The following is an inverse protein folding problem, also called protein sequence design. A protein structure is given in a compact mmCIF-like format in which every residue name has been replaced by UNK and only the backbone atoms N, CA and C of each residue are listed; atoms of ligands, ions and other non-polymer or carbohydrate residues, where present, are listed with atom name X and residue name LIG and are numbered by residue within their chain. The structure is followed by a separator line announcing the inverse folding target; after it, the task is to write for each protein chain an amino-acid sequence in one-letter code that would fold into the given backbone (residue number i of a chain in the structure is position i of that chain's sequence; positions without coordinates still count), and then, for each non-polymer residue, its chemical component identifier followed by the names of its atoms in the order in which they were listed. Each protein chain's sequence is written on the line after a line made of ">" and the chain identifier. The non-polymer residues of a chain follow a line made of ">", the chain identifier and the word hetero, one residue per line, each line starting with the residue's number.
data_IF_731524667017
#
_entry.id   IF_731524667017
#
_cell.length_a   1.000
_cell.length_b   1.000
_cell.length_c   1.000
_cell.angle_alpha   90.00
_cell.angle_beta   90.00
_cell.angle_gamma   90.00
#
_symmetry.space_group_name_H-M   'P 1'
#
loop_
_entity.id
_entity.type
_entity.pdbx_description
1 polymer ?
#
# COMPACT_ATOMS: atom_id res chain seq x y z
N UNK A 1 -34.98 29.16 -83.13
CA UNK A 1 -34.69 27.08 -83.45
C UNK A 1 -33.77 27.52 -82.18
N UNK A 2 -34.04 26.09 -81.09
CA UNK A 2 -33.28 25.89 -80.34
C UNK A 2 -32.30 25.03 -81.00
N UNK A 3 -30.81 25.30 -79.96
CA UNK A 3 -31.11 23.60 -79.30
C UNK A 3 -30.57 23.97 -77.72
N UNK A 4 -31.35 23.41 -76.75
CA UNK A 4 -30.80 22.98 -75.56
C UNK A 4 -29.18 22.29 -75.37
N UNK A 5 -28.95 22.60 -74.53
CA UNK A 5 -27.22 21.93 -74.14
C UNK A 5 -27.65 21.73 -72.52
N UNK A 6 -27.51 20.32 -72.09
CA UNK A 6 -27.28 19.94 -70.43
C UNK A 6 -26.07 20.04 -70.45
N UNK A 7 -25.09 20.13 -69.48
CA UNK A 7 -24.08 19.40 -69.10
C UNK A 7 -23.90 19.96 -67.54
N UNK A 8 -24.40 19.09 -66.80
CA UNK A 8 -23.76 18.04 -66.23
C UNK A 8 -22.46 18.70 -64.66
N UNK A 9 -23.39 18.79 -63.87
CA UNK A 9 -22.86 19.00 -62.12
C UNK A 9 -21.60 17.69 -61.96
N UNK A 10 -20.53 18.27 -61.74
CA UNK A 10 -19.53 17.65 -60.68
C UNK A 10 -19.71 17.65 -59.15
N UNK A 11 -20.17 17.43 -58.75
CA UNK A 11 -19.43 17.34 -56.99
C UNK A 11 -18.92 16.61 -56.83
N UNK A 12 -17.36 17.33 -56.48
CA UNK A 12 -16.31 16.79 -56.10
C UNK A 12 -16.29 16.82 -54.66
N UNK A 13 -16.94 15.59 -53.94
CA UNK A 13 -16.83 14.97 -52.86
C UNK A 13 -15.57 14.88 -52.18
N UNK A 14 -14.70 15.78 -51.22
CA UNK A 14 -13.74 15.03 -50.93
C UNK A 14 -14.01 14.48 -49.70
N UNK A 15 -13.89 13.04 -49.48
CA UNK A 15 -14.27 12.03 -48.48
C UNK A 15 -12.57 13.16 -47.39
N UNK A 16 -12.61 13.42 -46.59
CA UNK A 16 -11.76 13.21 -45.68
C UNK A 16 -11.44 12.47 -44.48
N UNK A 17 -10.94 11.38 -44.80
CA UNK A 17 -11.10 10.10 -43.83
C UNK A 17 -10.20 10.73 -42.34
N UNK A 18 -11.23 10.82 -41.54
CA UNK A 18 -10.64 11.35 -40.54
C UNK A 18 -10.66 9.65 -39.49
N UNK A 19 -9.16 9.64 -39.61
CA UNK A 19 -8.31 8.53 -39.00
C UNK A 19 -8.06 9.12 -37.25
N UNK A 20 -9.57 8.28 -36.60
CA UNK A 20 -9.48 8.50 -35.37
C UNK A 20 -8.33 7.74 -34.74
N UNK A 21 -6.91 8.38 -34.06
CA UNK A 21 -6.41 7.95 -32.90
C UNK A 21 -7.10 7.64 -31.88
N UNK A 22 -7.39 6.44 -31.64
CA UNK A 22 -8.00 5.82 -30.11
C UNK A 22 -6.70 6.27 -29.42
N UNK A 23 -6.58 7.26 -28.60
CA UNK A 23 -4.75 7.26 -27.80
C UNK A 23 -5.71 5.75 -26.44
N UNK A 24 -4.88 4.95 -26.77
CA UNK A 24 -4.86 4.07 -25.40
C UNK A 24 -4.70 4.59 -24.39
N UNK A 25 -5.19 4.34 -23.12
CA UNK A 25 -4.92 4.79 -21.86
C UNK A 25 -3.85 4.75 -21.41
N UNK A 26 -3.15 5.36 -20.67
CA UNK A 26 -1.45 5.58 -20.87
C UNK A 26 -1.95 5.00 -19.55
N UNK A 27 -1.39 3.42 -19.35
CA UNK A 27 -0.99 3.19 -18.12
C UNK A 27 0.02 3.20 -17.41
N UNK A 28 0.16 4.00 -15.91
CA UNK A 28 1.59 4.21 -15.54
C UNK A 28 2.40 3.03 -15.43
N UNK A 29 3.48 2.98 -15.40
CA UNK A 29 4.82 2.11 -15.09
C UNK A 29 4.30 2.05 -13.45
N UNK A 30 4.46 0.60 -12.96
CA UNK A 30 4.37 0.34 -11.63
C UNK A 30 5.66 0.67 -11.34
N UNK A 31 5.93 1.16 -10.12
CA UNK A 31 7.07 1.67 -9.22
C UNK A 31 6.96 0.68 -8.52
N UNK A 32 8.65 -0.04 -8.17
CA UNK A 32 9.18 -1.34 -7.43
C UNK A 32 9.91 -0.54 -6.67
N UNK A 33 9.45 -0.35 -5.04
CA UNK A 33 10.15 0.01 -4.15
C UNK A 33 10.89 -1.23 -4.03
N UNK A 34 12.35 -1.32 -3.24
CA UNK A 34 13.14 -2.69 -2.89
C UNK A 34 14.15 -2.40 -1.58
N UNK A 35 14.32 -0.98 -1.46
CA UNK A 35 15.00 -0.38 -0.49
C UNK A 35 15.04 0.92 -0.32
N UNK A 36 15.16 1.41 0.99
CA UNK A 36 15.01 2.97 1.54
C UNK A 36 13.56 2.95 2.32
N UNK A 37 13.55 4.36 3.15
CA UNK A 37 12.42 4.64 3.90
C UNK A 37 10.99 4.32 3.19
N UNK A 38 10.17 3.93 3.74
CA UNK A 38 8.93 3.55 3.20
C UNK A 38 7.80 3.45 4.23
N UNK A 39 6.92 4.64 4.44
CA UNK A 39 5.91 4.19 5.31
C UNK A 39 4.44 3.48 4.54
N UNK A 40 4.66 1.73 4.77
CA UNK A 40 3.74 1.53 3.63
C UNK A 40 1.98 1.77 3.87
N UNK A 41 1.79 2.24 5.13
CA UNK A 41 0.35 3.54 5.18
C UNK A 41 0.67 3.94 6.16
N UNK A 42 0.89 5.66 4.84
CA UNK A 42 0.37 6.76 5.47
C UNK A 42 -1.25 7.26 5.57
N UNK A 43 -1.26 7.71 6.87
CA UNK A 43 -2.72 7.98 7.08
C UNK A 43 -3.23 9.27 7.35
N UNK A 44 -3.76 9.86 6.24
CA UNK A 44 -4.38 11.03 5.93
C UNK A 44 -5.76 11.44 6.73
N UNK A 45 -6.04 13.04 7.02
CA UNK A 45 -7.34 13.35 7.14
C UNK A 45 -7.62 14.67 6.12
N UNK A 46 -8.06 14.64 5.21
CA UNK A 46 -8.65 16.02 4.10
C UNK A 46 -9.99 15.94 3.79
N UNK A 47 -10.48 16.72 3.87
CA UNK A 47 -12.05 17.39 3.38
C UNK A 47 -13.23 16.52 3.52
N UNK A 48 -12.79 15.81 4.89
CA UNK A 48 -13.49 15.04 5.86
C UNK A 48 -13.25 14.35 5.73
N UNK A 49 -12.64 13.08 4.55
CA UNK A 49 -12.30 12.07 4.84
C UNK A 49 -10.96 11.46 5.24
N UNK A 50 -11.32 10.00 5.50
CA UNK A 50 -9.49 9.37 6.16
C UNK A 50 -9.30 8.86 5.03
N UNK A 51 -8.08 8.60 4.66
CA UNK A 51 -7.28 8.68 3.42
C UNK A 51 -6.00 7.42 3.76
N UNK A 52 -6.03 6.50 2.87
CA UNK A 52 -4.81 5.60 3.08
C UNK A 52 -3.75 6.21 2.14
N UNK A 53 -2.62 5.88 1.90
CA UNK A 53 -1.73 6.30 0.72
C UNK A 53 -0.24 5.63 1.33
N UNK A 54 0.64 5.49 0.01
CA UNK A 54 2.01 5.43 0.81
C UNK A 54 3.02 6.42 0.23
N UNK A 55 3.45 5.90 1.57
CA UNK A 55 4.83 7.52 1.64
C UNK A 55 5.74 6.68 1.32
N UNK A 56 6.18 6.91 0.30
CA UNK A 56 7.72 7.02 -0.71
C UNK A 56 9.04 7.98 -0.28
N UNK A 57 10.23 7.03 0.89
CA UNK A 57 11.35 8.25 1.20
C UNK A 57 11.96 7.74 0.56
N UNK A 58 11.85 6.11 -0.55
CA UNK A 58 13.21 6.04 -0.77
C UNK A 58 14.46 6.74 -1.92
N UNK A 59 13.65 7.69 -2.07
CA UNK A 59 14.57 8.79 -3.15
C UNK A 59 15.45 9.91 -2.46
N UNK A 60 14.68 10.01 -0.92
CA UNK A 60 15.77 11.29 0.19
C UNK A 60 14.34 12.07 0.17
N UNK A 61 14.09 12.52 -0.94
CA UNK A 61 12.49 13.46 -0.60
C UNK A 61 11.27 12.01 -0.97
N UNK A 62 10.31 12.60 0.34
CA UNK A 62 9.19 11.89 0.45
C UNK A 62 8.24 11.96 -0.49
N UNK A 63 7.33 11.00 -0.96
CA UNK A 63 6.37 11.35 -2.52
C UNK A 63 5.14 10.51 -1.94
N UNK A 64 4.01 11.25 -1.71
CA UNK A 64 2.86 10.35 -1.65
C UNK A 64 2.11 9.29 -2.85
N UNK A 65 2.17 8.30 -3.13
CA UNK A 65 2.03 7.37 -4.14
C UNK A 65 0.67 6.22 -4.07
N UNK A 66 -0.49 6.23 -4.78
CA UNK A 66 -1.24 5.67 -4.88
C UNK A 66 -0.69 4.12 -4.74
N UNK A 67 -1.15 3.07 -3.60
CA UNK A 67 -0.60 2.22 -3.35
C UNK A 67 -0.96 0.78 -4.50
N UNK A 68 -1.99 0.86 -5.35
CA UNK A 68 -2.32 0.77 -6.69
C UNK A 68 -1.38 0.63 -7.73
N UNK A 69 -0.75 2.04 -7.30
CA UNK A 69 0.70 1.93 -8.58
C UNK A 69 1.88 1.17 -8.41
N UNK A 70 2.12 0.89 -6.71
CA UNK A 70 3.36 0.70 -6.19
C UNK A 70 3.52 -0.89 -6.07
N UNK A 71 4.63 -1.58 -6.49
CA UNK A 71 5.08 -2.92 -5.86
C UNK A 71 6.46 -2.91 -4.64
N UNK A 72 5.81 -3.60 -3.59
CA UNK A 72 6.55 -3.24 -2.27
C UNK A 72 7.75 -4.65 -2.97
N UNK A 73 8.61 -5.01 -2.88
CA UNK A 73 9.77 -6.27 -3.21
C UNK A 73 10.36 -6.64 -2.13
N UNK A 74 9.84 -7.12 -1.38
CA UNK A 74 11.18 -8.14 -0.46
C UNK A 74 11.53 -8.71 -1.04
N UNK A 75 13.28 -8.48 -0.99
CA UNK A 75 14.46 -8.74 -1.65
C UNK A 75 14.84 -9.93 -0.95
N UNK A 76 15.72 -11.58 -1.72
CA UNK A 76 15.86 -12.43 -1.36
C UNK A 76 16.82 -12.49 0.05
N UNK A 77 17.45 -11.00 0.17
CA UNK A 77 18.07 -11.21 1.03
C UNK A 77 17.27 -10.37 3.09
N UNK A 78 16.27 -10.84 2.47
CA UNK A 78 15.25 -10.50 3.53
C UNK A 78 15.10 -11.46 4.51
N UNK A 79 15.30 -12.89 3.70
CA UNK A 79 15.61 -13.90 4.08
C UNK A 79 16.10 -14.32 5.46
N UNK A 80 15.34 -15.28 6.37
CA UNK A 80 16.30 -15.92 7.69
C UNK A 80 15.37 -16.71 8.20
N UNK A 81 15.76 -17.68 9.42
CA UNK A 81 14.77 -18.64 9.79
C UNK A 81 14.16 -18.18 10.81
N UNK A 82 12.72 -18.65 11.34
CA UNK A 82 12.32 -18.68 12.65
C UNK A 82 13.37 -19.01 13.51
N UNK A 83 13.67 -18.44 14.99
CA UNK A 83 14.26 -18.61 16.12
C UNK A 83 13.54 -19.70 16.68
N UNK A 84 14.53 -20.64 16.99
CA UNK A 84 13.62 -22.13 18.17
C UNK A 84 13.93 -21.02 19.47
N UNK A 85 12.65 -20.52 19.91
CA UNK A 85 12.20 -19.37 20.81
C UNK A 85 10.87 -19.56 20.57
N UNK A 86 9.88 -19.99 21.46
CA UNK A 86 8.16 -20.53 21.27
C UNK A 86 7.57 -18.61 20.83
N UNK A 87 8.27 -17.91 21.28
CA UNK A 87 7.80 -16.63 21.13
C UNK A 87 7.46 -16.09 19.71
N UNK A 88 8.10 -16.84 19.00
CA UNK A 88 8.17 -16.75 17.38
C UNK A 88 7.20 -17.54 17.30
N UNK A 89 6.43 -18.66 17.43
CA UNK A 89 6.13 -19.88 17.10
C UNK A 89 4.75 -19.34 15.84
N UNK A 90 4.46 -17.39 15.68
CA UNK A 90 3.79 -17.33 15.18
C UNK A 90 4.02 -16.99 13.58
N UNK A 91 5.22 -17.49 13.46
CA UNK A 91 5.77 -17.20 12.12
C UNK A 91 6.58 -18.61 11.53
N UNK A 92 5.44 -19.33 12.24
CA UNK A 92 5.99 -21.04 11.64
C UNK A 92 6.83 -21.83 12.59
N UNK A 93 7.25 -22.82 12.26
CA UNK A 93 8.15 -24.07 13.18
C UNK A 93 9.78 -23.43 13.15
N UNK A 94 10.52 -23.44 14.34
CA UNK A 94 11.92 -22.95 14.55
C UNK A 94 12.40 -23.79 13.42
N UNK A 95 13.38 -22.96 12.67
CA UNK A 95 14.20 -23.19 11.21
C UNK A 95 13.34 -23.38 9.85
N UNK A 96 11.99 -23.11 10.12
CA UNK A 96 11.29 -22.70 8.38
C UNK A 96 11.91 -21.32 7.93
N UNK A 97 11.79 -21.41 6.86
CA UNK A 97 12.42 -19.46 6.39
C UNK A 97 10.75 -18.92 6.45
N UNK A 98 11.82 -17.38 6.52
CA UNK A 98 10.81 -16.15 6.90
C UNK A 98 11.53 -15.22 6.24
N UNK A 99 10.84 -14.02 5.70
CA UNK A 99 11.35 -12.95 4.99
C UNK A 99 11.06 -12.18 5.60
N UNK A 100 11.85 -11.27 6.69
CA UNK A 100 11.61 -10.13 7.29
C UNK A 100 12.48 -8.34 6.88
N UNK A 101 11.08 -8.14 6.71
CA UNK A 101 11.85 -6.01 6.55
C UNK A 101 11.80 -5.75 7.99
N UNK A 102 13.09 -5.57 8.35
CA UNK A 102 13.52 -5.15 10.25
C UNK A 102 12.79 -4.08 10.33
N UNK A 103 12.42 -3.60 11.76
CA UNK A 103 12.63 -2.44 12.39
C UNK A 103 13.41 -1.50 12.71
N UNK A 104 14.44 -2.41 12.51
CA UNK A 104 16.00 -1.65 12.53
C UNK A 104 16.27 -1.16 10.84
N UNK A 105 16.69 -0.18 10.70
CA UNK A 105 17.34 0.29 9.21
C UNK A 105 18.55 -0.46 8.75
N UNK A 106 17.97 -1.45 8.13
CA UNK A 106 18.76 -2.07 7.08
C UNK A 106 18.68 -1.41 5.93
N UNK A 107 20.04 -0.80 5.10
CA UNK A 107 20.03 0.02 3.42
C UNK A 107 20.02 -0.96 2.70
N UNK A 108 19.97 -2.18 2.90
CA UNK A 108 19.94 -2.98 1.89
C UNK A 108 18.67 -3.66 1.76
N UNK A 109 17.65 -3.38 2.45
CA UNK A 109 16.00 -3.48 2.53
C UNK A 109 15.19 -2.44 2.68
N UNK A 110 13.65 -2.32 2.27
CA UNK A 110 12.76 -1.51 2.78
C UNK A 110 12.52 -1.49 4.34
N UNK A 111 12.88 -0.08 4.38
CA UNK A 111 12.48 0.17 6.07
C UNK A 111 11.09 0.62 6.32
N UNK A 112 10.18 -0.70 6.29
CA UNK A 112 8.78 -0.89 6.47
C UNK A 112 7.84 -0.06 7.54
N UNK A 113 6.73 0.97 7.67
CA UNK A 113 6.42 1.14 8.52
C UNK A 113 5.07 1.77 8.15
N UNK A 114 4.52 2.68 9.27
CA UNK A 114 3.44 3.55 9.02
C UNK A 114 3.41 4.66 9.83
N UNK A 115 2.66 5.72 9.00
CA UNK A 115 2.52 6.85 9.83
C UNK A 115 1.12 7.60 9.70
N UNK A 116 1.46 8.77 10.73
CA UNK A 116 -0.01 9.31 10.72
C UNK A 116 0.21 11.10 11.03
N UNK A 117 1.10 11.47 9.82
CA UNK A 117 2.06 13.11 10.03
C UNK A 117 1.02 13.62 9.81
N UNK A 118 -0.06 13.47 8.66
CA UNK A 118 -0.75 13.97 8.33
C UNK A 118 -2.33 14.15 9.24
N UNK A 119 -2.17 13.54 10.27
CA UNK A 119 -3.39 13.72 10.95
C UNK A 119 -2.97 15.21 12.09
N UNK A 120 -3.93 16.02 11.93
CA UNK A 120 -3.67 17.42 13.35
C UNK A 120 -4.66 16.77 14.23
N UNK A 121 -3.51 16.89 14.99
CA UNK A 121 -3.89 17.18 16.72
C UNK A 121 -5.50 17.78 16.65
N UNK A 122 -5.99 17.27 17.72
CA UNK A 122 -7.28 18.04 17.92
C UNK A 122 -8.63 17.87 17.20
N UNK A 123 -8.07 16.62 16.09
CA UNK A 123 -9.73 16.32 15.13
C UNK A 123 -10.34 15.11 15.75
N UNK A 124 -9.08 14.41 16.36
CA UNK A 124 -9.90 13.02 16.76
C UNK A 124 -9.75 12.85 18.03
N UNK A 125 -11.01 12.10 18.66
CA UNK A 125 -11.15 12.32 20.05
C UNK A 125 -9.90 11.14 21.00
N UNK A 126 -9.14 11.73 21.44
CA UNK A 126 -7.95 11.16 21.55
C UNK A 126 -6.78 11.31 21.34
N UNK A 127 -7.05 12.17 19.95
CA UNK A 127 -6.37 12.48 18.84
C UNK A 127 -5.21 10.77 18.17
N UNK A 128 -6.50 9.91 17.71
CA UNK A 128 -6.09 8.59 16.99
C UNK A 128 -6.99 7.98 16.83
N UNK A 129 -6.72 7.09 15.40
CA UNK A 129 -7.57 6.57 14.47
C UNK A 129 -7.10 5.00 14.87
N UNK A 130 -7.82 3.94 14.45
CA UNK A 130 -7.31 2.66 14.20
C UNK A 130 -6.99 2.68 12.78
N UNK A 131 -5.97 1.92 12.81
CA UNK A 131 -5.44 1.09 11.37
C UNK A 131 -6.07 -0.41 11.89
N UNK A 132 -6.32 -0.88 10.21
CA UNK A 132 -7.05 -2.31 10.70
C UNK A 132 -6.59 -2.94 9.29
N UNK A 133 -5.72 -4.03 9.77
CA UNK A 133 -5.37 -5.19 8.42
C UNK A 133 -6.39 -6.03 8.66
N UNK A 134 -7.38 -5.89 6.92
CA UNK A 134 -8.57 -6.54 6.99
C UNK A 134 -8.96 -7.64 6.05
N UNK A 135 -7.67 -8.04 5.53
CA UNK A 135 -7.60 -9.21 4.39
C UNK A 135 -5.87 -9.26 3.65
N UNK A 136 -5.83 -10.34 3.56
CA UNK A 136 -4.60 -10.85 3.15
C UNK A 136 -4.19 -12.23 2.32
N UNK A 137 -3.99 -12.16 1.37
CA UNK A 137 -3.87 -12.72 -0.12
C UNK A 137 -2.93 -12.80 -0.18
N UNK A 138 -2.45 -14.13 -0.38
CA UNK A 138 -0.66 -14.82 -0.79
C UNK A 138 -0.65 -16.17 -0.16
N UNK A 139 0.60 -16.83 -0.42
CA UNK A 139 1.25 -17.92 -0.46
C UNK A 139 1.02 -18.24 1.32
N UNK A 140 1.32 -17.61 1.76
CA UNK A 140 1.43 -17.91 3.25
C UNK A 140 1.16 -16.91 4.24
N UNK A 141 0.79 -16.82 5.63
CA UNK A 141 0.54 -15.65 6.27
C UNK A 141 1.74 -14.73 6.29
N UNK A 142 1.39 -13.47 6.87
CA UNK A 142 2.25 -12.25 7.41
C UNK A 142 1.87 -11.85 9.00
N UNK A 143 3.07 -11.81 9.38
CA UNK A 143 2.84 -10.80 10.26
C UNK A 143 3.24 -10.14 10.43
N UNK A 144 2.83 -8.60 11.07
CA UNK A 144 4.00 -7.69 11.53
C UNK A 144 3.97 -7.34 13.13
N UNK A 145 5.10 -7.40 13.42
CA UNK A 145 5.55 -7.01 15.19
C UNK A 145 6.71 -5.90 15.85
N UNK A 146 6.23 -6.09 16.52
CA UNK A 146 7.78 -4.98 17.29
C UNK A 146 8.68 -5.98 18.24
N UNK A 147 9.79 -5.92 18.26
CA UNK A 147 10.51 -6.35 19.56
C UNK A 147 10.79 -5.19 20.85
N UNK A 148 9.98 -5.21 21.55
CA UNK A 148 9.73 -4.46 22.99
C UNK A 148 10.40 -5.33 24.13
N UNK A 149 11.71 -4.94 24.82
CA UNK A 149 12.36 -5.61 25.72
C UNK A 149 12.54 -6.90 25.16
N UNK A 150 13.07 -6.94 24.13
CA UNK A 150 13.87 -8.54 23.25
C UNK A 150 12.67 -9.55 23.02
N UNK A 151 11.41 -8.88 23.33
CA UNK A 151 10.27 -9.93 22.94
C UNK A 151 9.31 -9.56 21.86
N UNK A 152 8.86 -10.41 20.89
CA UNK A 152 8.19 -9.66 19.61
C UNK A 152 6.77 -9.32 20.41
N UNK A 153 5.78 -8.70 19.89
CA UNK A 153 5.03 -8.34 19.93
C UNK A 153 4.21 -7.87 18.46
N UNK A 154 3.02 -8.53 18.15
CA UNK A 154 2.60 -8.34 17.54
C UNK A 154 1.53 -7.16 17.06
N UNK A 155 1.65 -7.02 16.15
CA UNK A 155 0.64 -5.49 15.39
C UNK A 155 -0.41 -5.98 14.46
N UNK A 156 0.00 -6.83 13.61
CA UNK A 156 -1.02 -7.69 12.55
C UNK A 156 -0.64 -9.48 12.54
N UNK A 157 -1.33 -9.91 12.45
CA UNK A 157 -0.89 -11.62 12.25
C UNK A 157 -2.25 -11.97 11.64
N UNK A 158 -1.62 -12.25 10.07
CA UNK A 158 -3.22 -12.86 9.53
C UNK A 158 -3.13 -14.37 9.95
N UNK A 159 -2.39 -15.31 10.53
CA UNK A 159 -2.10 -16.54 10.83
C UNK A 159 -2.96 -17.33 12.20
N UNK A 160 -3.51 -16.10 12.62
CA UNK A 160 -4.75 -16.20 13.84
C UNK A 160 -6.28 -15.64 13.75
N UNK A 161 -6.45 -15.27 12.65
CA UNK A 161 -7.70 -14.36 11.77
C UNK A 161 -7.50 -12.90 11.43
N UNK A 162 -8.35 -12.57 11.07
CA UNK A 162 -8.43 -10.98 10.98
C UNK A 162 -10.27 -10.84 10.77
N UNK A 163 -10.00 -9.37 11.29
CA UNK A 163 -8.80 -8.24 11.56
C UNK A 163 -8.35 -8.23 12.59
N UNK A 164 -7.22 -7.77 12.23
CA UNK A 164 -6.45 -7.21 13.48
C UNK A 164 -6.27 -5.52 13.05
N UNK A 165 -5.99 -4.83 14.63
CA UNK A 165 -6.07 -3.64 15.17
C UNK A 165 -5.46 -2.99 15.83
N UNK A 166 -4.24 -2.29 15.39
CA UNK A 166 -3.31 -1.27 16.05
C UNK A 166 -4.29 0.62 15.95
N UNK A 167 -4.46 0.97 17.55
CA UNK A 167 -4.26 2.55 17.64
C UNK A 167 -2.97 3.38 17.11
N UNK A 168 -3.42 4.07 16.13
CA UNK A 168 -2.20 4.82 15.49
C UNK A 168 -2.72 6.90 15.73
N UNK A 169 -1.74 7.14 16.87
CA UNK A 169 -1.94 8.45 17.44
C UNK A 169 -1.88 9.58 16.03
N UNK A 170 -1.95 11.12 16.37
CA UNK A 170 -1.62 11.93 15.20
C UNK A 170 -0.11 12.02 15.38
N UNK A 171 0.61 12.42 14.57
CA UNK A 171 1.81 12.83 14.55
C UNK A 171 2.68 11.66 14.56
N UNK A 172 2.04 10.51 14.84
CA UNK A 172 2.91 8.54 14.69
C UNK A 172 3.53 8.75 13.42
N UNK A 173 5.14 8.26 13.71
CA UNK A 173 5.82 7.46 13.26
C UNK A 173 6.58 6.23 13.38
N UNK A 174 5.86 5.22 13.04
CA UNK A 174 6.28 3.84 13.35
C UNK A 174 6.90 3.23 12.52
N UNK A 175 7.82 2.11 12.51
CA UNK A 175 8.68 0.96 12.00
C UNK A 175 8.92 -0.25 12.17
N UNK A 176 8.24 -1.07 12.08
CA UNK A 176 8.11 -2.17 12.66
C UNK A 176 8.74 -3.33 11.84
N UNK A 177 8.56 -5.00 12.71
CA UNK A 177 9.57 -5.65 11.45
C UNK A 177 8.21 -6.11 10.62
N UNK A 178 8.04 -6.10 9.34
CA UNK A 178 7.36 -7.62 8.55
C UNK A 178 7.75 -8.35 7.84
N UNK A 179 6.71 -9.51 8.16
CA UNK A 179 7.52 -11.21 8.30
C UNK A 179 6.69 -11.60 7.36
N UNK A 180 7.03 -12.52 5.85
CA UNK A 180 6.41 -13.58 5.40
C UNK A 180 6.81 -14.77 5.03
N UNK A 181 5.52 -15.49 5.67
CA UNK A 181 6.36 -17.07 5.86
C UNK A 181 6.42 -17.55 4.53
N UNK A 182 6.22 -17.10 3.37
CA UNK A 182 6.85 -17.92 1.54
C UNK A 182 7.42 -16.66 0.84
N UNK A 183 7.88 -17.16 -0.22
CA UNK A 183 7.91 -16.36 -1.52
C UNK A 183 7.03 -16.53 -2.34
N UNK A 184 6.47 -15.33 -3.12
CA UNK A 184 5.55 -14.93 -3.75
C UNK A 184 4.68 -13.94 -3.69
N UNK A 185 3.69 -13.49 -4.64
CA UNK A 185 2.80 -12.33 -4.40
C UNK A 185 1.77 -12.21 -3.52
N UNK A 186 1.83 -10.89 -2.65
CA UNK A 186 0.91 -10.95 -1.50
C UNK A 186 0.25 -9.50 -1.71
N UNK A 187 -0.97 -9.84 -0.95
CA UNK A 187 -1.89 -8.45 -1.03
C UNK A 187 -2.49 -7.98 -0.04
N UNK A 188 -2.53 -7.28 0.47
CA UNK A 188 -2.57 -6.98 2.10
C UNK A 188 -3.82 -5.50 2.26
N UNK A 189 -4.78 -5.67 2.47
CA UNK A 189 -5.92 -4.64 2.99
C UNK A 189 -6.11 -4.12 3.89
N UNK A 190 -5.82 -2.99 3.89
CA UNK A 190 -5.61 -2.34 4.77
C UNK A 190 -7.06 -1.14 4.66
N UNK A 191 -7.35 -0.41 6.44
CA UNK A 191 -8.38 0.67 6.57
C UNK A 191 -8.36 0.85 8.03
N UNK A 192 -8.72 2.36 7.78
CA UNK A 192 -8.52 3.52 8.96
C UNK A 192 -9.83 3.50 9.38
N UNK A 193 -10.10 3.83 10.45
CA UNK A 193 -10.93 4.42 11.42
C UNK A 193 -10.96 5.39 12.32
N UNK A 194 -11.66 6.27 12.26
CA UNK A 194 -11.63 7.07 13.49
C UNK A 194 -12.42 7.81 13.88
N UNK A 195 -12.67 8.11 15.25
CA UNK A 195 -13.58 9.56 15.61
C UNK A 195 -13.64 10.89 16.05
N UNK A 196 -14.65 11.93 15.17
CA UNK A 196 -13.87 12.94 14.90
C UNK A 196 -14.84 13.25 16.97
N UNK A 197 -14.33 14.80 16.77
CA UNK A 197 -14.64 15.66 18.70
C UNK A 197 -16.37 15.25 18.70
N UNK A 198 -16.72 15.38 17.67
CA UNK A 198 -18.21 15.87 17.60
C UNK A 198 -18.98 14.30 17.60
N UNK A 199 -17.87 13.13 18.33
CA UNK A 199 -18.62 11.94 17.91
C UNK A 199 -18.90 11.18 16.67
N UNK A 200 -18.99 12.25 15.42
CA UNK A 200 -19.24 11.56 13.95
C UNK A 200 -18.23 10.37 13.83
N UNK A 201 -17.91 9.35 13.08
CA UNK A 201 -17.10 8.16 12.80
C UNK A 201 -16.74 8.30 11.61
N UNK A 202 -15.62 8.49 11.33
CA UNK A 202 -15.29 8.57 9.71
C UNK A 202 -14.13 7.09 9.24
N UNK A 203 -14.18 6.73 8.09
CA UNK A 203 -13.59 5.71 7.63
C UNK A 203 -12.97 6.12 6.41
N UNK A 204 -11.80 5.64 6.67
CA UNK A 204 -10.69 5.44 5.11
C UNK A 204 -11.79 4.33 3.62
N UNK A 205 -11.66 4.41 2.52
CA UNK A 205 -11.81 3.19 1.73
C UNK A 205 -10.72 2.26 2.15
N UNK A 206 -11.13 0.50 1.58
CA UNK A 206 -10.12 -0.48 1.99
C UNK A 206 -9.49 -0.25 0.76
N UNK A 207 -8.04 -0.39 1.32
CA UNK A 207 -6.99 -0.20 0.44
C UNK A 207 -5.86 -1.28 0.39
N UNK A 208 -5.57 -1.63 -0.59
CA UNK A 208 -4.60 -2.73 -1.10
C UNK A 208 -2.97 -2.24 -1.41
N UNK A 209 -2.19 -3.43 -0.81
CA UNK A 209 -1.03 -3.10 -0.58
C UNK A 209 -0.19 -3.94 -1.26
N UNK A 210 0.32 -4.23 -2.19
CA UNK A 210 1.36 -5.41 -2.92
C UNK A 210 2.81 -5.32 -2.97
N UNK A 211 2.58 -6.86 -2.23
CA UNK A 211 4.30 -6.84 -2.23
C UNK A 211 4.58 -8.48 -3.53
N UNK A 212 5.65 -8.54 -3.40
CA UNK A 212 6.83 -9.81 -4.10
C UNK A 212 7.60 -9.73 -3.16
N UNK A 213 7.58 -11.02 -2.59
CA UNK A 213 8.43 -11.91 -1.68
C UNK A 213 9.67 -12.92 -2.60
N UNK A 214 11.01 -12.73 -2.66
CA UNK A 214 11.52 -13.52 -2.94
C UNK A 214 12.10 -12.98 -4.72
#
# INVERSE_FOLDING_TARGET
>A
MRPTITRAALFAGAAIASVGLAAAPAQAATITLSEGHVDVVDIGYEGGALELVLADGTSGTEVERDPADVLLHVKPEAETTVPNNSAYSFLGSPGDPVWILPQALNADLLYAGWSAHELDAGVFRGDTVQLQLTAVSGPADVSVYDIVNAQPVKQFDSGDGLPDSVNVSAGDHHHTNWAFQAEGDYKLTFKATGTLLDGTTVNSDSVDYHFTVG
#
